data_IF_100558837904
#
_entry.id   IF_100558837904
#
_cell.length_a   1.000
_cell.length_b   1.000
_cell.length_c   1.000
_cell.angle_alpha   90.00
_cell.angle_beta   90.00
_cell.angle_gamma   90.00
#
_symmetry.space_group_name_H-M   'P 1'
#
loop_
_entity.id
_entity.type
_entity.pdbx_description
1 polymer ?
#
# COMPACT_ATOMS: atom_id res chain seq x y z
N UNK A 1 -59.17 15.51 49.81
CA UNK A 1 -57.90 15.41 50.01
C UNK A 1 -57.19 14.31 49.19
N UNK A 2 -57.41 14.35 47.75
CA UNK A 2 -57.20 15.34 46.78
C UNK A 2 -55.48 15.64 46.54
N UNK A 3 -55.24 14.20 46.33
CA UNK A 3 -53.68 14.18 45.00
C UNK A 3 -54.11 14.72 43.49
N UNK A 4 -54.00 15.68 43.68
CA UNK A 4 -54.04 16.11 41.62
C UNK A 4 -52.38 15.67 41.35
N UNK A 5 -52.19 14.77 40.36
CA UNK A 5 -50.68 14.59 39.66
C UNK A 5 -50.66 15.95 38.44
N UNK A 6 -49.90 16.85 38.59
CA UNK A 6 -49.50 17.51 37.58
C UNK A 6 -48.37 16.62 36.67
N UNK A 7 -49.53 16.53 35.35
CA UNK A 7 -48.04 15.75 34.53
C UNK A 7 -47.33 16.82 33.68
N UNK A 8 -46.14 16.97 33.34
CA UNK A 8 -45.19 17.89 33.01
C UNK A 8 -46.15 18.12 31.31
N UNK A 9 -46.44 19.13 31.15
CA UNK A 9 -47.29 19.91 29.99
C UNK A 9 -45.90 19.53 28.89
N UNK A 10 -46.17 19.07 28.27
CA UNK A 10 -45.77 18.82 26.70
C UNK A 10 -45.34 19.89 25.83
N UNK A 11 -44.12 20.50 26.40
CA UNK A 11 -43.29 21.61 25.43
C UNK A 11 -43.28 21.11 24.05
N UNK A 12 -44.02 22.40 23.42
CA UNK A 12 -44.47 22.27 21.51
C UNK A 12 -42.64 22.27 21.33
N UNK A 13 -41.77 21.34 21.22
CA UNK A 13 -41.12 21.41 20.10
C UNK A 13 -41.38 22.11 19.17
N UNK A 14 -40.91 23.41 18.93
CA UNK A 14 -40.48 24.56 18.04
C UNK A 14 -39.69 23.59 16.99
N UNK A 15 -40.69 23.23 15.43
CA UNK A 15 -39.45 22.82 14.71
C UNK A 15 -38.88 23.51 13.20
N UNK A 16 -38.29 24.54 14.30
CA UNK A 16 -37.38 25.22 13.53
C UNK A 16 -36.46 25.50 14.50
N UNK A 17 -35.24 25.01 14.67
CA UNK A 17 -34.51 25.43 15.58
C UNK A 17 -33.19 25.38 14.42
N UNK A 18 -32.97 26.76 13.94
CA UNK A 18 -31.72 26.78 12.84
C UNK A 18 -30.52 26.41 13.70
N UNK A 19 -30.20 25.94 14.69
CA UNK A 19 -29.01 25.97 15.12
C UNK A 19 -28.30 24.40 15.01
N UNK A 20 -29.57 23.30 14.83
CA UNK A 20 -28.94 21.62 14.28
C UNK A 20 -28.06 21.94 13.72
N UNK A 21 -28.07 21.99 12.40
CA UNK A 21 -27.11 22.12 10.81
C UNK A 21 -25.71 22.16 11.02
N UNK A 22 -25.94 23.34 11.69
CA UNK A 22 -24.53 23.86 12.34
C UNK A 22 -23.70 23.26 13.10
N UNK A 23 -24.19 22.61 14.01
CA UNK A 23 -23.49 21.57 15.19
C UNK A 23 -23.29 20.23 14.63
N UNK A 24 -23.72 19.69 13.42
CA UNK A 24 -23.23 18.63 12.69
C UNK A 24 -21.96 19.15 11.75
N UNK A 25 -21.86 20.23 11.66
CA UNK A 25 -20.27 20.94 10.44
C UNK A 25 -19.66 20.70 11.33
N UNK A 26 -19.83 21.65 12.45
CA UNK A 26 -19.03 21.91 13.59
C UNK A 26 -18.52 20.79 14.42
N UNK A 27 -19.13 19.35 14.11
CA UNK A 27 -18.69 18.19 14.60
C UNK A 27 -17.60 17.61 13.71
N UNK A 28 -18.10 17.54 12.55
CA UNK A 28 -17.26 17.67 11.15
C UNK A 28 -16.10 18.16 10.98
N UNK A 29 -15.56 18.97 11.56
CA UNK A 29 -14.75 20.50 11.63
C UNK A 29 -14.11 20.06 12.74
N UNK A 30 -14.62 19.41 13.72
CA UNK A 30 -13.79 18.76 14.98
C UNK A 30 -13.16 17.95 14.55
N UNK A 31 -13.81 16.89 13.76
CA UNK A 31 -12.97 15.55 13.88
C UNK A 31 -12.00 16.03 12.58
N UNK A 32 -12.11 16.09 11.41
CA UNK A 32 -10.96 16.66 10.38
C UNK A 32 -10.17 17.34 11.23
N UNK A 33 -10.09 18.55 11.96
CA UNK A 33 -9.03 18.87 12.33
C UNK A 33 -8.25 18.17 13.76
N UNK A 34 -9.05 17.36 14.51
CA UNK A 34 -8.65 16.40 14.69
C UNK A 34 -7.59 15.48 14.46
N UNK A 35 -7.87 14.67 13.58
CA UNK A 35 -7.01 13.67 12.43
C UNK A 35 -6.30 14.84 11.63
N UNK A 36 -6.01 15.87 11.52
CA UNK A 36 -5.06 17.05 10.88
C UNK A 36 -4.31 16.99 11.97
N UNK A 37 -4.55 17.35 12.76
CA UNK A 37 -4.00 18.50 14.20
C UNK A 37 -3.10 17.61 15.05
N UNK A 38 -2.69 16.41 15.12
CA UNK A 38 -1.80 15.05 15.36
C UNK A 38 -0.95 14.47 14.84
N UNK A 39 -0.01 14.60 15.13
CA UNK A 39 1.33 13.62 14.18
C UNK A 39 1.70 12.24 15.22
N UNK A 40 0.42 11.09 15.05
CA UNK A 40 0.48 10.05 15.94
C UNK A 40 1.71 8.96 15.44
N UNK A 41 1.72 8.07 16.40
CA UNK A 41 2.96 6.99 15.89
C UNK A 41 1.51 5.57 15.75
N UNK A 42 1.92 4.91 14.66
CA UNK A 42 0.93 3.99 14.40
C UNK A 42 1.16 2.67 15.34
N UNK A 43 0.52 1.97 16.20
CA UNK A 43 -0.02 1.09 17.30
C UNK A 43 0.42 0.18 16.90
N UNK A 44 -0.11 -0.29 15.37
CA UNK A 44 -0.21 -1.88 15.06
C UNK A 44 0.92 -2.03 14.24
N UNK A 45 2.23 -0.94 13.86
CA UNK A 45 3.03 -1.29 13.10
C UNK A 45 4.20 -1.59 13.85
N UNK A 46 5.34 -2.60 13.55
CA UNK A 46 6.55 -2.73 14.13
C UNK A 46 7.59 -1.87 13.78
N UNK A 47 7.24 -0.54 12.89
CA UNK A 47 8.00 0.61 12.59
C UNK A 47 7.61 1.48 13.61
N UNK A 48 6.60 1.55 14.29
CA UNK A 48 5.88 2.68 15.22
C UNK A 48 6.64 2.28 16.46
N UNK A 49 6.76 1.05 16.67
CA UNK A 49 6.82 0.32 17.83
C UNK A 49 8.39 0.75 18.32
N UNK A 50 9.67 0.06 16.99
CA UNK A 50 10.99 0.92 16.39
C UNK A 50 11.14 2.15 16.86
N UNK A 51 9.86 3.20 16.43
CA UNK A 51 10.24 4.36 16.46
C UNK A 51 9.98 5.53 18.22
N UNK A 52 8.73 4.43 18.87
CA UNK A 52 8.68 4.70 20.17
C UNK A 52 9.16 4.64 21.43
N UNK A 53 9.69 3.41 20.87
CA UNK A 53 10.07 2.40 22.20
C UNK A 53 11.49 2.63 22.72
N UNK A 54 12.51 3.23 21.64
CA UNK A 54 13.86 3.68 22.46
C UNK A 54 13.40 5.46 22.71
N UNK A 55 12.66 6.08 22.76
CA UNK A 55 12.01 7.35 23.16
C UNK A 55 11.70 6.90 24.36
N UNK A 56 10.80 6.00 24.67
CA UNK A 56 10.23 5.88 26.30
C UNK A 56 11.44 5.41 27.10
N UNK A 57 12.50 4.14 26.39
CA UNK A 57 13.47 3.87 27.60
C UNK A 57 14.04 5.68 27.80
N UNK A 58 14.49 6.24 26.64
CA UNK A 58 15.12 6.99 27.49
C UNK A 58 14.63 8.13 28.16
N UNK A 59 13.15 8.31 28.25
CA UNK A 59 12.48 9.49 29.31
C UNK A 59 12.45 8.65 30.43
N UNK A 60 12.31 6.86 30.23
CA UNK A 60 12.74 6.19 31.54
C UNK A 60 14.33 6.32 32.60
N UNK A 61 14.87 6.87 31.45
CA UNK A 61 16.46 6.93 31.93
C UNK A 61 17.07 5.54 31.86
N UNK A 62 16.60 4.50 30.77
CA UNK A 62 17.23 3.19 30.20
C UNK A 62 17.23 2.52 31.28
N UNK A 63 16.29 2.17 32.02
CA UNK A 63 15.67 0.97 32.92
C UNK A 63 16.36 -0.15 31.85
N UNK A 64 16.46 -1.47 32.68
CA UNK A 64 16.77 -2.37 32.05
C UNK A 64 15.56 -2.61 31.02
N UNK A 65 14.04 -3.26 31.56
CA UNK A 65 12.85 -3.62 30.94
C UNK A 65 12.63 -2.72 30.00
N UNK A 66 12.59 -1.40 30.00
CA UNK A 66 12.52 -0.81 28.74
C UNK A 66 13.42 -0.83 27.77
N UNK A 67 14.74 -1.03 28.00
CA UNK A 67 15.79 -1.10 27.42
C UNK A 67 15.46 -1.84 26.48
N UNK A 68 15.44 -3.45 27.15
CA UNK A 68 15.06 -4.35 26.76
C UNK A 68 13.51 -4.53 25.30
N UNK A 69 13.14 -3.98 25.95
CA UNK A 69 11.59 -3.87 24.85
C UNK A 69 11.68 -2.96 23.45
N UNK A 70 12.63 -1.80 24.34
CA UNK A 70 13.19 -0.81 22.81
C UNK A 70 14.83 -2.00 21.83
N UNK A 71 15.37 -2.85 22.29
CA UNK A 71 15.99 -3.58 21.79
C UNK A 71 14.91 -4.78 21.13
N UNK A 72 14.15 -5.05 21.40
CA UNK A 72 13.56 -6.06 20.70
C UNK A 72 12.32 -5.43 19.80
N UNK A 73 11.86 -4.16 20.16
CA UNK A 73 11.22 -3.59 18.80
C UNK A 73 12.12 -3.28 17.52
N UNK A 74 13.43 -2.56 17.59
CA UNK A 74 14.22 -2.64 16.87
C UNK A 74 14.73 -3.58 15.89
N UNK A 75 15.07 -5.52 16.84
CA UNK A 75 15.36 -6.60 16.38
C UNK A 75 14.03 -6.84 15.50
N UNK A 76 13.05 -6.96 15.77
CA UNK A 76 11.39 -7.19 15.26
C UNK A 76 11.57 -6.47 13.91
N UNK A 77 11.75 -5.00 13.66
CA UNK A 77 12.11 -4.23 12.64
C UNK A 77 12.75 -4.75 11.69
N UNK A 78 14.03 -5.05 12.08
CA UNK A 78 15.36 -5.32 11.66
C UNK A 78 14.69 -7.23 10.70
N UNK A 79 14.29 -7.58 11.54
CA UNK A 79 13.72 -9.30 11.10
C UNK A 79 12.37 -8.90 10.01
N UNK A 80 11.49 -8.12 10.30
CA UNK A 80 10.40 -7.70 9.10
C UNK A 80 10.90 -7.37 7.82
N UNK A 81 11.92 -6.09 7.66
CA UNK A 81 12.50 -5.99 6.69
C UNK A 81 13.79 -7.01 5.52
N UNK A 82 14.23 -7.92 6.67
CA UNK A 82 15.19 -9.02 6.07
C UNK A 82 13.46 -9.75 5.47
N UNK A 83 12.55 -10.43 6.08
CA UNK A 83 11.58 -11.11 5.34
C UNK A 83 11.13 -10.45 4.36
N UNK A 84 10.60 -9.58 4.55
CA UNK A 84 9.52 -8.58 3.34
C UNK A 84 10.66 -8.57 2.37
N UNK A 85 11.87 -7.95 2.54
CA UNK A 85 13.17 -7.92 1.55
C UNK A 85 13.42 -9.23 0.61
N UNK A 86 13.46 -10.83 1.14
CA UNK A 86 13.65 -11.69 1.17
C UNK A 86 12.38 -12.09 0.21
N UNK A 87 11.31 -11.89 0.76
CA UNK A 87 10.33 -12.84 -0.59
C UNK A 87 10.12 -11.94 -1.96
N UNK A 88 10.03 -10.57 -1.31
CA UNK A 88 10.17 -9.46 -2.85
C UNK A 88 11.05 -9.72 -3.60
N UNK A 89 12.90 -10.34 -3.26
CA UNK A 89 13.72 -11.07 -3.33
C UNK A 89 13.55 -12.04 -4.73
N UNK A 90 12.95 -12.94 -4.02
CA UNK A 90 12.54 -14.42 -4.49
C UNK A 90 11.25 -13.90 -6.20
N UNK A 91 10.32 -13.39 -5.39
CA UNK A 91 9.39 -12.84 -6.58
C UNK A 91 9.87 -12.00 -7.84
N UNK A 92 11.13 -11.00 -7.34
CA UNK A 92 11.67 -10.44 -8.50
C UNK A 92 12.45 -11.45 -9.47
N UNK A 93 13.09 -11.94 -8.58
CA UNK A 93 14.21 -13.22 -9.22
C UNK A 93 13.17 -14.48 -10.73
N UNK A 94 12.44 -14.75 -9.36
CA UNK A 94 11.25 -15.26 -10.45
C UNK A 94 11.00 -14.52 -11.65
N UNK A 95 10.67 -13.71 -11.82
CA UNK A 95 10.06 -12.60 -13.03
C UNK A 95 11.29 -12.48 -13.85
N UNK A 96 12.37 -11.38 -13.23
CA UNK A 96 13.37 -11.43 -14.54
C UNK A 96 14.24 -11.94 -14.92
N UNK A 97 14.35 -13.03 -13.96
CA UNK A 97 15.42 -14.32 -14.04
C UNK A 97 14.54 -15.46 -14.62
N UNK A 98 14.18 -15.92 -13.89
CA UNK A 98 13.63 -17.89 -13.88
C UNK A 98 12.71 -17.32 -15.06
N UNK A 99 11.60 -16.51 -15.38
CA UNK A 99 10.80 -16.78 -16.11
C UNK A 99 11.42 -16.56 -18.05
N UNK A 100 12.44 -15.69 -17.30
CA UNK A 100 12.92 -15.70 -19.45
C UNK A 100 13.73 -17.01 -19.82
N UNK A 101 14.62 -17.62 -18.43
CA UNK A 101 14.88 -19.47 -19.10
C UNK A 101 14.10 -20.08 -19.36
N UNK A 102 12.93 -19.95 -18.96
CA UNK A 102 11.69 -20.49 -19.41
C UNK A 102 11.08 -20.09 -20.96
N UNK A 103 12.03 -19.00 -21.25
CA UNK A 103 11.70 -18.58 -22.99
C UNK A 103 10.56 -17.68 -22.78
N UNK A 104 9.66 -17.57 -21.11
CA UNK A 104 8.50 -16.71 -21.07
C UNK A 104 8.74 -15.06 -21.95
N UNK A 105 7.74 -14.65 -22.68
CA UNK A 105 7.61 -13.14 -23.07
C UNK A 105 6.96 -12.71 -22.28
N UNK A 106 6.96 -11.37 -22.63
CA UNK A 106 5.65 -9.82 -21.47
C UNK A 106 4.57 -10.00 -22.57
N UNK A 107 4.13 -10.10 -21.74
CA UNK A 107 2.16 -10.27 -22.11
C UNK A 107 1.96 -9.20 -22.70
N UNK A 108 2.54 -7.78 -22.65
CA UNK A 108 2.15 -6.68 -23.58
C UNK A 108 0.94 -6.65 -23.52
N UNK A 109 0.23 -5.96 -24.70
CA UNK A 109 -0.96 -6.42 -25.27
C UNK A 109 -1.93 -7.73 -25.81
N UNK A 110 -0.91 -8.65 -25.67
CA UNK A 110 -1.83 -9.85 -26.60
C UNK A 110 -2.97 -10.29 -26.19
N UNK A 111 -3.97 -10.57 -27.20
CA UNK A 111 -5.33 -10.99 -27.36
C UNK A 111 -5.92 -9.17 -26.39
N UNK A 112 -5.44 -8.28 -26.14
CA UNK A 112 -6.16 -7.58 -25.50
C UNK A 112 -7.39 -7.07 -26.44
N UNK A 113 -7.59 -7.26 -27.28
CA UNK A 113 -8.84 -6.78 -28.44
C UNK A 113 -9.34 -7.81 -29.32
N UNK A 114 -9.35 -9.37 -27.86
CA UNK A 114 -10.08 -10.05 -28.80
C UNK A 114 -11.36 -10.50 -29.79
N UNK A 115 -12.25 -9.62 -29.15
CA UNK A 115 -13.19 -9.40 -29.18
C UNK A 115 -13.63 -8.70 -31.01
N UNK A 116 -12.27 -8.66 -31.48
CA UNK A 116 -12.25 -7.33 -32.81
C UNK A 116 -11.31 -7.96 -33.87
N UNK A 117 -10.72 -9.56 -33.08
CA UNK A 117 -10.06 -10.22 -34.56
C UNK A 117 -10.86 -10.74 -35.49
N UNK A 118 -10.52 -11.09 -36.61
CA UNK A 118 -9.06 -10.44 -36.81
C UNK A 118 -8.95 -9.47 -37.45
N UNK A 119 -9.56 -8.03 -37.32
CA UNK A 119 -8.89 -6.96 -37.88
C UNK A 119 -8.42 -5.98 -37.25
N UNK A 120 -8.45 -6.39 -36.00
CA UNK A 120 -7.96 -4.99 -34.82
C UNK A 120 -6.04 -5.56 -34.85
N UNK A 121 -5.45 -4.68 -34.00
CA UNK A 121 -4.35 -4.76 -34.28
C UNK A 121 -4.24 -5.57 -32.76
N UNK A 122 -3.06 -6.27 -32.19
CA UNK A 122 -2.49 -7.33 -31.47
C UNK A 122 -3.36 -8.73 -31.73
N UNK A 123 -3.77 -8.98 -32.71
CA UNK A 123 -4.52 -9.68 -33.19
C UNK A 123 -3.42 -11.21 -33.47
N UNK A 124 -2.30 -11.04 -33.48
CA UNK A 124 -1.37 -11.93 -34.12
C UNK A 124 -0.59 -12.18 -32.38
N UNK A 125 -0.26 -13.19 -32.20
CA UNK A 125 0.38 -13.84 -30.92
C UNK A 125 1.24 -14.63 -31.12
N UNK A 126 2.21 -14.68 -30.09
CA UNK A 126 3.76 -15.33 -29.97
C UNK A 126 3.92 -16.13 -30.66
N UNK A 127 3.39 -17.16 -31.16
CA UNK A 127 3.35 -17.98 -32.52
C UNK A 127 3.16 -18.10 -33.96
N UNK A 128 2.82 -16.50 -33.97
CA UNK A 128 2.93 -15.90 -35.42
C UNK A 128 1.00 -16.69 -36.09
N UNK A 129 0.67 -16.68 -35.36
CA UNK A 129 -1.21 -17.25 -36.01
C UNK A 129 -1.98 -16.39 -35.00
N UNK A 130 -3.34 -16.14 -35.81
CA UNK A 130 -4.32 -15.45 -35.15
C UNK A 130 -5.08 -15.77 -34.06
N UNK A 131 -5.08 -14.85 -32.77
CA UNK A 131 -5.10 -15.67 -31.74
C UNK A 131 -7.32 -15.82 -31.62
N UNK A 132 -7.26 -16.69 -31.05
CA UNK A 132 -9.10 -16.62 -31.12
C UNK A 132 -9.49 -17.46 -29.61
N UNK A 133 -10.96 -17.12 -29.18
CA UNK A 133 -10.94 -17.48 -27.61
C UNK A 133 -10.57 -18.89 -27.59
N UNK A 134 -10.87 -20.05 -28.30
CA UNK A 134 -10.58 -21.40 -28.08
C UNK A 134 -8.87 -21.73 -28.48
N UNK A 135 -8.46 -20.41 -28.69
CA UNK A 135 -6.84 -21.03 -29.10
C UNK A 135 -5.61 -20.08 -27.59
N UNK A 136 -6.46 -19.33 -26.98
CA UNK A 136 -5.86 -18.77 -25.86
C UNK A 136 -5.28 -19.75 -25.10
N UNK A 137 -4.07 -19.74 -24.56
CA UNK A 137 -3.67 -20.64 -23.32
C UNK A 137 -2.54 -19.97 -22.53
N UNK A 138 -2.35 -20.51 -20.85
CA UNK A 138 -1.56 -20.08 -20.52
C UNK A 138 0.10 -20.25 -21.03
N UNK A 139 0.98 -19.77 -20.23
CA UNK A 139 2.31 -19.98 -20.98
C UNK A 139 2.69 -21.31 -21.05
N UNK A 140 2.39 -22.20 -19.47
CA UNK A 140 3.25 -23.64 -19.62
C UNK A 140 2.14 -24.54 -20.29
N UNK A 141 0.80 -24.30 -20.49
CA UNK A 141 0.60 -25.09 -21.57
C UNK A 141 0.99 -24.93 -23.06
N UNK A 142 0.66 -23.77 -23.80
CA UNK A 142 1.68 -22.95 -24.84
C UNK A 142 2.64 -23.35 -25.01
N UNK A 143 3.68 -23.40 -24.78
CA UNK A 143 4.88 -23.64 -24.23
C UNK A 143 5.05 -25.31 -24.51
N UNK A 144 4.55 -26.25 -23.60
CA UNK A 144 4.35 -27.94 -23.66
C UNK A 144 3.60 -27.95 -25.27
N UNK A 145 2.76 -27.73 -25.71
CA UNK A 145 2.04 -27.65 -26.85
C UNK A 145 3.38 -27.24 -28.38
N UNK A 146 3.93 -26.32 -28.05
CA UNK A 146 4.96 -25.80 -28.88
C UNK A 146 6.10 -27.05 -28.82
N UNK A 147 6.40 -27.46 -27.72
CA UNK A 147 7.62 -27.98 -27.71
C UNK A 147 7.16 -29.78 -28.11
N UNK A 148 5.95 -30.07 -28.41
CA UNK A 148 5.45 -31.06 -28.77
C UNK A 148 5.48 -31.30 -30.47
N UNK A 149 5.03 -30.26 -31.29
CA UNK A 149 4.88 -29.78 -32.36
C UNK A 149 6.10 -30.06 -32.90
N UNK A 150 7.34 -29.48 -32.22
CA UNK A 150 8.35 -28.77 -32.95
C UNK A 150 8.97 -30.27 -32.80
N UNK A 151 8.97 -30.96 -31.51
CA UNK A 151 9.59 -32.20 -31.43
C UNK A 151 9.27 -33.41 -32.38
N UNK A 152 7.95 -33.23 -33.04
CA UNK A 152 7.68 -34.07 -34.19
C UNK A 152 8.36 -33.78 -35.54
N UNK A 153 7.61 -32.32 -35.71
CA UNK A 153 8.14 -32.05 -36.71
C UNK A 153 9.49 -32.28 -36.79
N UNK A 154 10.61 -32.45 -35.85
CA UNK A 154 12.12 -32.76 -35.90
C UNK A 154 11.94 -33.89 -36.32
N UNK A 155 11.08 -35.25 -35.98
CA UNK A 155 11.29 -36.52 -35.33
C UNK A 155 10.60 -37.08 -37.06
N UNK A 156 9.99 -36.41 -37.60
CA UNK A 156 9.73 -36.94 -39.16
C UNK A 156 9.69 -35.15 -39.94
N UNK A 157 10.62 -35.56 -40.32
CA UNK A 157 10.80 -34.23 -41.44
C UNK A 157 10.25 -33.72 -42.53
N UNK A 158 10.02 -35.31 -43.05
CA UNK A 158 8.89 -35.31 -44.24
C UNK A 158 7.60 -35.11 -44.14
N UNK A 159 7.10 -35.09 -42.93
CA UNK A 159 6.00 -34.43 -42.55
C UNK A 159 5.84 -33.27 -41.41
N UNK A 160 6.82 -32.64 -41.79
CA UNK A 160 6.88 -30.95 -41.14
C UNK A 160 5.71 -30.28 -41.44
N UNK A 161 5.37 -30.01 -42.80
CA UNK A 161 4.55 -28.82 -43.28
C UNK A 161 2.85 -29.62 -42.71
N UNK A 162 2.82 -31.34 -42.81
CA UNK A 162 1.35 -31.54 -42.38
C UNK A 162 1.68 -31.47 -40.95
N UNK A 163 2.32 -31.53 -40.01
CA UNK A 163 2.42 -31.45 -38.38
C UNK A 163 2.49 -29.72 -38.21
N UNK A 164 3.16 -29.20 -38.95
CA UNK A 164 3.23 -27.67 -38.57
C UNK A 164 1.26 -26.97 -39.14
N UNK A 165 0.59 -27.57 -39.83
CA UNK A 165 -0.48 -27.89 -40.65
C UNK A 165 -1.94 -28.09 -39.25
N UNK A 166 -1.27 -29.01 -39.18
CA UNK A 166 -2.36 -30.15 -38.29
C UNK A 166 -2.45 -30.06 -36.76
N UNK A 167 -1.29 -29.41 -36.04
CA UNK A 167 -0.64 -29.81 -34.61
C UNK A 167 -0.80 -28.17 -34.33
N UNK A 168 -1.72 -27.95 -33.99
CA UNK A 168 -1.78 -26.05 -33.59
C UNK A 168 -1.61 -26.30 -31.55
N UNK A 169 -0.27 -25.58 -31.51
CA UNK A 169 -0.44 -25.08 -30.21
C UNK A 169 -1.36 -23.97 -29.61
N UNK A 170 -1.79 -23.33 -30.30
CA UNK A 170 -2.76 -22.13 -29.75
C UNK A 170 -1.79 -20.93 -29.86
N UNK A 171 -2.08 -20.34 -29.19
CA UNK A 171 -1.18 -18.41 -28.70
C UNK A 171 -1.69 -19.03 -26.97
N UNK A 172 -0.28 -17.90 -26.84
CA UNK A 172 -0.15 -17.32 -25.57
C UNK A 172 -0.62 -15.77 -25.69
N UNK A 173 -1.46 -15.45 -24.30
CA UNK A 173 -2.19 -13.94 -24.41
C UNK A 173 -2.95 -13.78 -23.15
N UNK A 174 -3.63 -12.40 -23.20
CA UNK A 174 -3.94 -12.33 -21.97
C UNK A 174 -5.53 -12.56 -22.20
N UNK A 175 -6.23 -13.13 -20.97
CA UNK A 175 -7.93 -13.31 -20.96
C UNK A 175 -8.50 -12.37 -20.85
N UNK A 176 -8.21 -11.29 -20.07
CA UNK A 176 -8.84 -10.14 -19.72
C UNK A 176 -7.95 -8.80 -19.69
N UNK A 177 -8.04 -7.91 -20.24
CA UNK A 177 -7.22 -6.89 -20.29
C UNK A 177 -7.85 -5.58 -19.09
N UNK A 178 -9.24 -5.90 -19.10
CA UNK A 178 -9.74 -4.87 -18.28
C UNK A 178 -9.51 -5.62 -16.77
N UNK A 179 -9.46 -6.67 -16.16
CA UNK A 179 -9.39 -7.39 -14.91
C UNK A 179 -8.29 -6.99 -14.71
N UNK A 180 -7.09 -7.20 -15.50
CA UNK A 180 -5.87 -6.67 -15.33
C UNK A 180 -5.44 -5.87 -14.70
N UNK A 181 -6.03 -4.44 -15.33
CA UNK A 181 -5.96 -2.98 -14.84
C UNK A 181 -6.87 -3.35 -13.41
N UNK A 182 -8.03 -3.33 -13.49
CA UNK A 182 -8.80 -3.73 -12.18
C UNK A 182 -7.74 -4.41 -11.37
N UNK A 183 -7.08 -5.44 -11.20
CA UNK A 183 -6.22 -6.02 -9.95
C UNK A 183 -4.81 -5.40 -9.84
N UNK A 184 -4.53 -4.71 -10.53
CA UNK A 184 -2.94 -3.66 -10.55
C UNK A 184 -3.64 -2.76 -9.66
N UNK A 185 -5.33 -1.89 -10.20
CA UNK A 185 -5.56 -0.70 -9.39
C UNK A 185 -6.08 -1.38 -7.78
N UNK A 186 -6.50 -2.61 -7.61
CA UNK A 186 -6.86 -3.08 -6.13
C UNK A 186 -5.65 -3.20 -5.32
N UNK A 187 -4.68 -3.51 -6.28
CA UNK A 187 -3.27 -3.97 -5.42
C UNK A 187 -2.97 -2.53 -4.95
N UNK A 188 -2.70 -1.82 -5.67
CA UNK A 188 -1.75 -0.48 -4.92
C UNK A 188 -3.12 0.69 -4.38
N UNK A 189 -4.10 0.01 -4.17
CA UNK A 189 -5.34 0.08 -3.32
C UNK A 189 -5.31 -0.50 -2.07
N UNK A 190 -4.93 -1.42 -2.03
CA UNK A 190 -4.68 -2.04 -0.61
C UNK A 190 -3.13 -1.64 -0.18
N UNK A 191 -2.22 -1.51 -1.38
CA UNK A 191 -0.93 -1.08 -0.40
C UNK A 191 -0.99 0.65 0.12
N UNK A 192 -2.10 1.28 0.03
CA UNK A 192 -2.17 2.72 0.00
C UNK A 192 -1.79 3.01 1.59
N UNK A 193 -2.43 1.91 2.42
CA UNK A 193 -2.66 2.13 4.06
C UNK A 193 -0.88 2.24 4.19
N UNK A 194 -0.30 1.25 3.57
CA UNK A 194 1.11 1.34 4.46
C UNK A 194 1.94 2.75 4.15
N UNK A 195 2.06 3.19 3.09
CA UNK A 195 2.28 4.61 2.18
C UNK A 195 1.85 5.59 3.30
N UNK A 196 0.01 5.39 3.37
CA UNK A 196 -0.03 6.45 4.28
C UNK A 196 0.71 6.80 6.42
N UNK A 197 0.77 5.28 6.19
CA UNK A 197 1.56 5.29 7.56
C UNK A 197 2.96 5.42 7.29
N UNK A 198 3.78 5.46 6.09
CA UNK A 198 5.34 5.89 6.38
C UNK A 198 4.83 7.60 5.80
N UNK A 199 3.95 7.84 5.82
CA UNK A 199 3.66 9.83 5.01
C UNK A 199 3.24 10.11 6.95
N UNK A 200 2.84 9.69 7.91
CA UNK A 200 2.30 10.02 9.07
C UNK A 200 3.39 9.75 10.20
N UNK A 201 4.37 8.76 9.59
CA UNK A 201 5.59 8.65 10.11
C UNK A 201 6.76 9.78 9.90
N UNK A 202 6.94 10.38 8.60
CA UNK A 202 7.24 11.36 8.11
C UNK A 202 7.52 12.60 8.61
N UNK A 203 5.87 12.60 8.84
CA UNK A 203 4.93 14.07 9.73
C UNK A 203 5.32 14.57 10.96
N UNK A 204 5.64 13.22 11.89
CA UNK A 204 6.00 13.00 12.60
C UNK A 204 7.38 13.44 13.25
N UNK A 205 8.33 12.76 12.13
CA UNK A 205 9.74 13.46 12.20
C UNK A 205 9.91 14.56 12.12
N UNK A 206 9.22 15.77 11.47
CA UNK A 206 9.17 16.94 10.67
C UNK A 206 8.35 17.67 12.21
N UNK A 207 7.62 17.26 12.39
CA UNK A 207 6.95 18.52 13.27
C UNK A 207 7.21 18.22 14.53
N UNK A 208 7.59 17.00 15.33
CA UNK A 208 8.24 16.88 16.79
C UNK A 208 9.47 18.14 16.87
N UNK A 209 9.37 18.49 18.09
CA UNK A 209 10.86 19.57 17.76
C UNK A 209 11.93 18.70 18.25
N UNK A 210 12.72 19.42 17.64
CA UNK A 210 14.18 19.19 17.81
C UNK A 210 14.94 18.57 19.42
N UNK A 211 14.30 19.67 20.50
CA UNK A 211 14.41 19.89 21.77
C UNK A 211 14.75 18.40 22.30
N UNK A 212 15.36 17.91 23.46
CA UNK A 212 14.97 16.42 24.10
C UNK A 212 13.64 16.70 25.02
N UNK A 213 12.60 16.11 25.06
CA UNK A 213 11.57 16.02 25.80
C UNK A 213 11.13 14.83 26.20
N UNK A 214 10.84 14.37 27.35
CA UNK A 214 10.09 13.54 28.18
C UNK A 214 8.49 12.57 27.49
N UNK A 215 8.66 11.65 26.76
CA UNK A 215 7.33 10.90 26.27
C UNK A 215 6.62 10.15 27.58
N UNK A 216 6.97 10.16 28.34
CA UNK A 216 6.51 9.51 29.98
C UNK A 216 6.54 10.86 30.72
N UNK A 217 5.22 11.35 30.68
CA UNK A 217 4.49 12.35 31.74
C UNK A 217 4.18 11.66 33.08
N UNK A 218 3.96 12.24 34.04
CA UNK A 218 2.89 12.28 35.14
C UNK A 218 1.87 12.45 34.71
N UNK A 219 0.61 11.90 34.77
CA UNK A 219 -0.71 11.84 34.36
C UNK A 219 -1.32 13.05 35.25
N UNK A 220 -2.01 14.33 34.73
CA UNK A 220 -2.29 15.78 35.28
C UNK A 220 -4.23 15.31 35.43
N UNK A 221 -4.16 14.37 36.10
CA UNK A 221 -5.59 13.99 36.86
C UNK A 221 -6.23 15.21 37.69
N UNK A 222 -6.25 15.95 36.53
CA UNK A 222 -6.99 17.11 37.22
C UNK A 222 -8.98 16.69 37.46
N UNK A 223 -9.34 15.87 36.79
CA UNK A 223 -10.32 14.87 36.94
C UNK A 223 -10.46 14.31 38.43
N UNK A 224 -9.69 13.56 39.00
CA UNK A 224 -9.61 13.01 39.98
C UNK A 224 -10.14 13.46 41.30
N UNK A 225 -9.93 14.55 41.38
CA UNK A 225 -10.46 15.55 42.56
C UNK A 225 -12.14 15.85 42.91
N UNK A 226 -12.74 15.68 41.35
CA UNK A 226 -13.77 16.22 41.27
C UNK A 226 -15.07 15.05 41.61
N UNK A 227 -14.75 13.79 41.09
CA UNK A 227 -15.34 12.52 42.01
C UNK A 227 -14.94 12.13 43.12
N UNK A 228 -16.07 12.27 43.34
CA UNK A 228 -15.73 11.83 45.35
C UNK A 228 -16.00 10.11 45.17
N UNK A 229 -15.43 9.32 45.33
CA UNK A 229 -14.86 7.43 45.59
C UNK A 229 -16.25 7.29 45.76
N UNK A 230 -17.20 6.53 45.37
CA UNK A 230 -18.13 5.86 45.35
C UNK A 230 -18.07 4.53 46.36
N UNK A 231 -18.40 4.34 47.33
CA UNK A 231 -17.77 3.83 49.01
C UNK A 231 -17.90 2.07 47.87
N UNK A 232 -18.60 1.61 46.91
CA UNK A 232 -18.84 0.62 46.70
C UNK A 232 -17.55 -0.26 45.14
N UNK A 233 -16.58 0.87 44.80
CA UNK A 233 -16.17 0.44 43.67
C UNK A 233 -14.87 0.39 44.24
N UNK A 234 -14.27 -0.38 45.27
CA UNK A 234 -12.87 0.10 45.78
C UNK A 234 -11.86 -1.22 45.24
N UNK A 235 -12.48 -2.41 44.62
CA UNK A 235 -11.61 -3.27 44.20
C UNK A 235 -11.24 -3.32 42.79
N UNK A 236 -11.95 -3.07 42.14
CA UNK A 236 -11.73 -2.91 40.77
C UNK A 236 -10.91 -1.66 40.02
N UNK A 237 -10.83 -0.74 40.67
CA UNK A 237 -10.71 0.49 40.66
C UNK A 237 -9.05 0.86 40.87
N UNK A 238 -8.06 -0.47 41.62
CA UNK A 238 -7.15 -0.33 42.58
C UNK A 238 -6.15 -0.96 40.87
N UNK A 239 -6.40 -2.33 39.66
CA UNK A 239 -5.67 -1.90 39.11
C UNK A 239 -5.85 -0.93 37.92
N UNK A 240 -6.61 -0.19 37.74
CA UNK A 240 -7.19 0.62 36.88
C UNK A 240 -6.17 2.18 36.92
N UNK A 241 -6.71 2.58 38.05
CA UNK A 241 -6.08 3.40 38.79
C UNK A 241 -4.19 4.03 38.85
N UNK A 242 -3.98 2.72 38.82
CA UNK A 242 -2.23 3.13 38.46
C UNK A 242 -1.42 3.41 37.13
N UNK A 243 -2.21 2.70 35.95
CA UNK A 243 -1.87 3.49 34.76
C UNK A 243 -2.47 4.75 34.66
N UNK A 244 -3.01 5.21 34.80
CA UNK A 244 -3.57 6.90 34.68
C UNK A 244 -2.94 7.32 35.58
N UNK A 245 -1.89 6.99 36.18
CA UNK A 245 -0.69 7.99 36.54
C UNK A 245 0.38 8.21 35.57
N UNK A 246 0.55 7.73 34.42
CA UNK A 246 1.45 7.91 33.49
C UNK A 246 0.63 7.72 32.33
N UNK A 247 1.17 9.01 31.62
CA UNK A 247 0.86 9.72 30.33
C UNK A 247 1.55 9.07 29.38
N UNK A 248 1.89 8.67 28.19
CA UNK A 248 2.20 8.34 26.84
C UNK A 248 1.95 9.37 26.12
N UNK A 249 2.92 10.53 25.81
CA UNK A 249 2.89 11.26 24.90
C UNK A 249 4.34 11.39 23.77
N UNK A 250 3.86 11.64 22.58
CA UNK A 250 4.97 11.58 21.40
C UNK A 250 5.46 13.57 22.21
N UNK A 251 6.90 13.41 22.24
CA UNK A 251 7.43 14.89 22.79
C UNK A 251 8.53 15.40 21.81
N UNK A 252 9.35 15.61 21.98
CA UNK A 252 10.48 16.25 21.57
C UNK A 252 11.70 15.24 21.49
N UNK A 253 12.38 15.23 20.27
CA UNK A 253 12.74 14.16 19.66
C UNK A 253 14.33 14.62 19.31
N UNK A 254 15.44 14.41 20.01
CA UNK A 254 16.82 14.83 19.61
C UNK A 254 17.41 14.46 18.13
N UNK A 255 17.73 15.36 17.53
CA UNK A 255 18.33 15.42 15.88
C UNK A 255 18.93 13.80 15.40
N UNK A 256 19.54 13.62 15.82
CA UNK A 256 20.27 12.62 16.27
C UNK A 256 19.37 11.25 16.17
N UNK A 257 18.27 10.99 16.90
CA UNK A 257 17.50 9.73 16.84
C UNK A 257 16.36 10.09 15.77
N UNK A 258 16.12 11.53 15.44
CA UNK A 258 15.44 11.41 14.09
C UNK A 258 15.81 11.64 12.98
N UNK A 259 17.22 11.74 12.45
CA UNK A 259 18.02 11.33 11.33
C UNK A 259 18.11 9.34 11.62
N UNK A 260 18.06 8.97 12.68
CA UNK A 260 18.28 7.38 12.78
C UNK A 260 16.61 6.80 12.24
N UNK A 261 15.76 7.50 12.80
CA UNK A 261 14.50 7.27 12.21
C UNK A 261 14.00 7.31 11.14
N UNK A 262 14.54 8.59 10.24
CA UNK A 262 14.63 8.58 8.80
C UNK A 262 15.10 7.65 7.85
N UNK A 263 16.59 7.57 8.42
CA UNK A 263 17.36 6.60 7.68
C UNK A 263 17.14 4.92 7.69
N UNK A 264 16.84 4.82 8.97
CA UNK A 264 17.09 2.90 8.98
C UNK A 264 15.31 2.70 9.40
N UNK A 265 14.38 3.53 9.80
CA UNK A 265 12.95 2.78 9.59
C UNK A 265 12.24 3.55 8.32
N UNK A 266 12.13 5.11 8.31
CA UNK A 266 11.70 5.58 7.08
C UNK A 266 11.82 4.98 5.55
N UNK A 267 13.23 5.60 5.63
CA UNK A 267 13.46 5.36 4.25
C UNK A 267 13.45 3.93 3.65
N UNK A 268 14.04 2.78 4.38
CA UNK A 268 13.76 1.41 3.96
C UNK A 268 12.44 1.16 4.21
N UNK A 269 11.45 1.60 4.91
CA UNK A 269 9.70 1.20 4.40
C UNK A 269 9.55 1.61 3.21
N UNK A 270 9.72 3.01 3.09
CA UNK A 270 9.14 3.14 1.58
C UNK A 270 9.56 2.63 0.38
N UNK A 271 10.74 2.29 0.79
CA UNK A 271 11.64 1.82 -0.44
C UNK A 271 11.24 0.21 -0.58
N UNK A 272 10.78 -0.39 0.60
CA UNK A 272 10.39 -1.79 0.79
C UNK A 272 8.88 -1.62 -0.37
N UNK A 273 8.29 -0.59 0.20
CA UNK A 273 6.65 0.13 -0.40
C UNK A 273 7.29 -0.05 -1.88
N UNK A 274 7.60 1.14 -2.38
CA UNK A 274 7.70 1.35 -4.00
C UNK A 274 8.47 -0.65 -4.75
N UNK A 275 9.15 -0.89 -4.05
CA UNK A 275 9.81 -2.53 -4.31
C UNK A 275 8.44 -3.09 -4.67
N UNK A 276 7.48 -3.49 -3.62
CA UNK A 276 6.45 -4.32 -3.58
C UNK A 276 5.54 -3.87 -4.95
N UNK A 277 5.00 -2.38 -4.89
CA UNK A 277 4.67 -1.87 -5.94
C UNK A 277 5.02 -2.07 -7.02
N UNK A 278 5.98 -2.28 -7.63
CA UNK A 278 6.95 -2.05 -8.69
C UNK A 278 7.05 -3.80 -9.10
N UNK A 279 7.52 -4.36 -8.38
CA UNK A 279 7.53 -5.96 -8.67
C UNK A 279 6.26 -6.40 -8.78
N UNK A 280 4.79 -6.35 -8.27
CA UNK A 280 3.42 -6.34 -7.92
C UNK A 280 2.84 -6.38 -9.26
N UNK A 281 3.25 -4.97 -9.78
CA UNK A 281 2.64 -4.73 -11.09
C UNK A 281 3.27 -5.66 -11.81
N UNK A 282 4.28 -5.30 -12.28
CA UNK A 282 5.27 -6.41 -13.12
C UNK A 282 4.45 -8.38 -13.21
N UNK A 283 4.53 -8.67 -11.93
CA UNK A 283 3.90 -10.00 -11.63
C UNK A 283 2.50 -10.15 -12.22
N UNK A 284 1.53 -9.16 -11.75
CA UNK A 284 -0.13 -9.03 -12.15
C UNK A 284 0.23 -8.72 -13.25
N UNK A 285 0.65 -7.89 -14.39
CA UNK A 285 0.73 -7.78 -15.84
C UNK A 285 0.98 -8.83 -16.48
N UNK A 286 2.09 -9.84 -15.88
CA UNK A 286 2.86 -11.17 -16.58
C UNK A 286 1.54 -12.25 -16.47
N UNK A 287 0.77 -12.15 -15.83
CA UNK A 287 -0.25 -13.03 -15.30
C UNK A 287 -1.09 -13.50 -16.30
N UNK A 288 -1.24 -14.27 -17.04
CA UNK A 288 -2.61 -14.46 -18.00
C UNK A 288 -3.73 -15.49 -17.91
N UNK A 289 -3.98 -15.74 -16.70
CA UNK A 289 -5.20 -16.37 -16.21
C UNK A 289 -5.96 -15.32 -15.07
N UNK A 290 -7.35 -15.46 -15.29
CA UNK A 290 -8.12 -14.52 -14.25
C UNK A 290 -7.67 -15.10 -13.06
N UNK A 291 -7.93 -16.00 -12.80
CA UNK A 291 -8.00 -17.10 -11.50
C UNK A 291 -6.66 -16.90 -10.43
N UNK A 292 -5.57 -16.97 -11.06
CA UNK A 292 -3.82 -16.97 -10.58
C UNK A 292 -4.13 -15.31 -10.41
N UNK A 293 -4.15 -14.32 -11.56
CA UNK A 293 -4.60 -12.98 -11.56
C UNK A 293 -5.26 -12.46 -9.99
N UNK A 294 -6.15 -13.30 -9.34
CA UNK A 294 -7.27 -12.79 -8.19
C UNK A 294 -5.69 -13.30 -7.08
N UNK A 295 -5.70 -14.69 -6.91
CA UNK A 295 -4.60 -15.24 -6.32
C UNK A 295 -3.26 -14.41 -5.89
N UNK A 296 -2.70 -14.18 -7.13
CA UNK A 296 -1.71 -13.40 -7.07
C UNK A 296 -1.67 -11.80 -6.52
N UNK A 297 -2.89 -11.26 -6.37
CA UNK A 297 -3.05 -10.16 -5.91
C UNK A 297 -3.43 -10.24 -4.48
N UNK A 298 -4.15 -11.03 -4.13
CA UNK A 298 -4.28 -11.44 -2.68
C UNK A 298 -3.17 -11.88 -2.06
N UNK A 299 -2.08 -12.69 -2.59
CA UNK A 299 -1.06 -13.26 -1.86
C UNK A 299 0.23 -11.64 -1.53
N UNK A 300 -0.05 -10.90 -2.62
CA UNK A 300 1.06 -9.84 -2.36
C UNK A 300 0.68 -8.93 -1.81
N UNK A 301 -0.94 -8.84 -1.14
CA UNK A 301 -1.32 -8.25 -0.03
C UNK A 301 -0.55 -9.14 1.21
N UNK A 302 -0.60 -10.44 1.56
CA UNK A 302 -0.01 -10.71 2.48
C UNK A 302 1.64 -10.14 2.86
N UNK A 303 2.42 -10.04 2.30
CA UNK A 303 3.50 -9.59 2.19
C UNK A 303 3.52 -7.84 3.25
N UNK A 304 2.92 -7.65 2.75
CA UNK A 304 2.91 -6.06 3.28
C UNK A 304 1.97 -6.34 4.65
N UNK A 305 1.21 -7.50 5.19
CA UNK A 305 0.33 -7.69 6.54
C UNK A 305 2.06 -8.27 7.64
N UNK A 306 3.19 -8.83 7.01
CA UNK A 306 4.01 -9.32 7.59
C UNK A 306 4.37 -8.14 9.03
N UNK A 307 4.56 -6.67 8.57
CA UNK A 307 4.71 -5.64 9.48
C UNK A 307 4.04 -6.21 10.76
N UNK A 308 2.54 -5.88 10.90
CA UNK A 308 1.21 -6.23 11.83
C UNK A 308 1.04 -7.54 12.14
N UNK A 309 1.75 -8.51 11.85
CA UNK A 309 2.18 -10.22 12.00
C UNK A 309 3.07 -10.20 13.03
N UNK A 310 4.15 -9.09 12.77
CA UNK A 310 5.53 -9.18 13.81
C UNK A 310 5.35 -8.22 15.00
N UNK A 311 4.43 -7.64 14.86
CA UNK A 311 4.65 -6.29 15.89
C UNK A 311 3.14 -7.28 16.93
N UNK A 312 2.42 -8.20 16.03
CA UNK A 312 1.35 -8.78 16.92
C UNK A 312 1.97 -10.30 17.77
N UNK A 313 3.34 -10.46 17.85
CA UNK A 313 4.29 -11.23 18.48
C UNK A 313 5.06 -10.64 19.34
N UNK A 314 5.03 -9.05 19.68
CA UNK A 314 4.82 -8.65 20.39
C UNK A 314 4.47 -8.77 21.95
N UNK A 315 5.33 -8.42 22.85
CA UNK A 315 4.47 -8.70 24.46
C UNK A 315 3.35 -7.44 24.22
N UNK A 316 2.22 -7.96 25.01
CA UNK A 316 1.03 -7.32 24.25
C UNK A 316 0.97 -5.61 25.29
N UNK A 317 1.71 -5.60 26.20
CA UNK A 317 1.63 -4.20 27.05
C UNK A 317 2.70 -3.68 26.01
N UNK A 318 4.02 -3.89 25.36
CA UNK A 318 3.60 -2.63 24.17
C UNK A 318 2.92 -2.16 23.03
N UNK A 319 1.94 -3.07 22.40
CA UNK A 319 0.96 -2.64 21.75
C UNK A 319 0.08 -1.05 22.97
N UNK A 320 -0.19 -2.08 23.74
CA UNK A 320 -1.60 -1.43 25.15
C UNK A 320 -0.82 0.11 25.39
N UNK A 321 0.73 0.11 25.70
CA UNK A 321 1.45 1.19 25.58
C UNK A 321 1.20 2.07 23.49
N UNK A 322 1.39 1.73 23.03
CA UNK A 322 1.56 2.39 21.76
C UNK A 322 0.18 2.92 21.83
N UNK A 323 -0.78 2.07 21.73
CA UNK A 323 -2.38 2.64 21.48
C UNK A 323 -2.97 3.52 22.48
N UNK A 324 -2.28 3.80 23.74
CA UNK A 324 -2.49 4.67 24.74
C UNK A 324 -1.58 5.93 24.53
N UNK A 325 -0.54 6.10 23.52
CA UNK A 325 0.30 6.79 23.35
C UNK A 325 -0.70 8.62 22.10
N UNK A 326 -0.88 9.63 23.20
CA UNK A 326 -1.29 10.80 22.84
C UNK A 326 0.09 11.46 21.69
N UNK A 327 -0.74 11.47 20.53
CA UNK A 327 0.14 12.51 19.43
C UNK A 327 0.40 13.47 19.65
N UNK A 328 1.33 14.29 18.87
CA UNK A 328 1.76 15.36 19.20
C UNK A 328 1.21 16.27 18.15
N UNK A 329 0.77 17.47 19.42
CA UNK A 329 0.00 18.74 19.10
C UNK A 329 0.44 19.47 17.38
N UNK A 330 0.36 19.95 16.39
CA UNK A 330 0.96 20.82 15.60
C UNK A 330 1.07 22.39 16.14
N UNK A 331 1.75 22.85 16.58
CA UNK A 331 1.92 24.22 17.19
C UNK A 331 1.06 25.27 16.47
N UNK A 332 1.51 25.09 14.93
CA UNK A 332 0.35 26.08 14.05
C UNK A 332 -1.53 25.85 14.35
N UNK A 333 -2.13 25.29 15.41
CA UNK A 333 -3.31 25.45 15.62
C UNK A 333 -3.74 27.18 16.18
N UNK A 334 -4.35 27.39 14.96
CA UNK A 334 -5.09 28.50 15.60
C UNK A 334 -5.98 28.70 16.93
N UNK A 335 -5.62 29.10 17.59
CA UNK A 335 -6.34 29.53 19.26
C UNK A 335 -8.10 29.53 18.79
N UNK A 336 -8.20 28.70 19.83
CA UNK A 336 -9.68 28.40 19.62
C UNK A 336 -10.76 29.46 19.53
N UNK A 337 -10.18 30.35 20.49
CA UNK A 337 -10.74 31.67 20.81
C UNK A 337 -10.95 32.67 19.56
N UNK A 338 -10.32 32.99 18.26
CA UNK A 338 -10.58 33.08 17.55
C UNK A 338 -11.45 32.80 16.13
N UNK A 339 -12.70 31.84 16.05
CA UNK A 339 -12.94 31.08 15.02
C UNK A 339 -14.13 30.99 15.31
N UNK A 340 -14.93 31.85 15.74
CA UNK A 340 -16.46 32.40 16.12
C UNK A 340 -16.93 32.73 14.83
N UNK A 341 -16.64 34.22 14.65
CA UNK A 341 -17.03 34.96 13.33
C UNK A 341 -16.21 34.53 12.01
N UNK A 342 -15.12 33.85 12.01
CA UNK A 342 -14.68 33.52 10.72
C UNK A 342 -15.23 32.26 10.32
N UNK A 343 -15.63 31.00 11.52
CA UNK A 343 -16.29 30.11 11.32
C UNK A 343 -17.99 30.16 10.62
N UNK A 344 -18.42 30.99 11.10
CA UNK A 344 -20.10 31.55 10.75
C UNK A 344 -20.04 31.66 9.30
N UNK A 345 -18.94 32.83 8.99
CA UNK A 345 -18.65 33.44 7.49
C UNK A 345 -18.24 32.05 6.48
N UNK A 346 -17.37 31.28 6.93
CA UNK A 346 -17.04 30.40 6.01
C UNK A 346 -18.38 29.08 5.83
N UNK A 347 -19.35 28.83 6.85
CA UNK A 347 -20.52 28.38 6.86
C UNK A 347 -21.43 28.98 5.64
N UNK A 348 -21.35 30.32 6.02
CA UNK A 348 -21.94 31.04 4.99
C UNK A 348 -21.39 30.98 3.84
N UNK A 349 -20.35 30.95 3.13
CA UNK A 349 -19.61 30.76 1.69
C UNK A 349 -19.78 29.10 1.58
N UNK A 350 -19.61 28.27 2.52
CA UNK A 350 -19.89 26.75 2.31
C UNK A 350 -21.25 26.51 1.66
N UNK A 351 -22.55 27.00 2.25
CA UNK A 351 -23.72 27.17 1.73
C UNK A 351 -24.06 27.73 0.02
N UNK A 352 -23.40 28.26 -0.35
CA UNK A 352 -23.66 29.40 -1.50
C UNK A 352 -22.89 28.35 -2.30
N UNK A 353 -23.12 26.69 -2.74
CA UNK A 353 -22.51 25.55 -3.44
C UNK A 353 -23.30 25.91 -4.83
N UNK A 354 -22.82 25.55 -6.04
CA UNK A 354 -23.26 25.75 -7.49
C UNK A 354 -23.04 24.49 -7.94
N UNK A 355 -23.32 23.35 -8.93
CA UNK A 355 -22.92 21.98 -9.34
C UNK A 355 -21.65 22.48 -10.27
N UNK A 356 -21.35 23.79 -10.57
CA UNK A 356 -20.23 24.06 -11.69
C UNK A 356 -18.96 24.70 -10.64
N UNK A 357 -19.09 24.82 -9.13
CA UNK A 357 -18.07 25.13 -8.09
C UNK A 357 -17.22 24.40 -8.38
N UNK A 358 -15.53 24.99 -8.62
CA UNK A 358 -14.49 23.84 -8.44
C UNK A 358 -14.62 23.24 -6.88
N UNK A 359 -15.20 23.96 -6.00
CA UNK A 359 -15.06 23.63 -4.80
C UNK A 359 -15.65 22.24 -4.71
N UNK A 360 -16.68 22.22 -4.81
CA UNK A 360 -17.47 20.75 -4.80
C UNK A 360 -17.48 19.86 -5.65
N UNK A 361 -16.23 19.95 -6.55
CA UNK A 361 -15.54 19.06 -7.17
C UNK A 361 -14.51 18.45 -6.24
N UNK A 362 -13.46 19.37 -6.00
CA UNK A 362 -12.69 19.46 -5.18
C UNK A 362 -12.99 18.54 -3.85
N UNK A 363 -14.09 18.66 -3.47
CA UNK A 363 -14.85 18.14 -1.89
C UNK A 363 -15.64 16.94 -2.39
N UNK A 364 -15.68 16.48 -3.40
CA UNK A 364 -16.33 15.11 -4.22
C UNK A 364 -15.51 14.35 -4.62
N UNK A 365 -14.24 14.76 -5.03
CA UNK A 365 -13.14 14.04 -5.74
C UNK A 365 -12.77 13.45 -4.73
N UNK A 366 -12.25 12.16 -3.82
CA UNK A 366 -11.27 11.86 -3.01
C UNK A 366 -9.77 11.80 -3.71
N UNK A 367 -9.00 13.33 -3.04
CA UNK A 367 -8.19 13.21 -3.34
C UNK A 367 -7.27 11.83 -3.33
N UNK A 368 -7.15 11.48 -2.56
CA UNK A 368 -6.59 9.59 -2.22
C UNK A 368 -6.58 9.15 -3.48
N UNK A 369 -7.92 8.94 -3.21
CA UNK A 369 -8.67 7.93 -4.89
C UNK A 369 -7.58 8.23 -6.09
N UNK A 370 -7.30 9.28 -6.44
CA UNK A 370 -6.96 10.36 -7.52
C UNK A 370 -5.41 9.77 -7.36
N UNK A 371 -4.99 10.07 -6.50
CA UNK A 371 -3.37 9.67 -6.01
C UNK A 371 -3.44 8.26 -6.51
N UNK A 372 -3.95 7.36 -5.82
CA UNK A 372 -4.03 5.86 -5.62
C UNK A 372 -4.21 5.18 -7.46
N UNK A 373 -5.29 5.99 -8.47
CA UNK A 373 -5.20 5.76 -9.05
C UNK A 373 -4.13 6.66 -10.31
N UNK A 374 -3.68 7.78 -10.08
CA UNK A 374 -2.37 8.11 -10.81
C UNK A 374 -1.09 7.32 -10.66
N UNK A 375 -1.12 6.43 -9.40
CA UNK A 375 0.16 5.57 -8.68
C UNK A 375 -0.03 4.68 -9.61
N UNK A 376 -1.19 3.85 -9.86
CA UNK A 376 -1.49 2.54 -11.04
C UNK A 376 -1.17 2.53 -12.19
N UNK A 377 -1.57 3.95 -12.81
CA UNK A 377 -1.46 4.03 -14.11
C UNK A 377 0.11 4.44 -13.96
N UNK A 378 1.16 5.10 -13.32
CA UNK A 378 2.57 5.05 -13.11
C UNK A 378 3.08 4.13 -13.51
N UNK A 379 3.01 3.01 -12.40
CA UNK A 379 3.85 1.66 -12.45
C UNK A 379 3.17 0.76 -14.11
N UNK A 380 1.99 1.12 -14.35
CA UNK A 380 1.29 0.28 -15.55
C UNK A 380 2.00 0.74 -16.40
N UNK A 381 2.07 1.96 -16.70
CA UNK A 381 2.82 3.06 -17.67
C UNK A 381 4.31 2.32 -17.64
N UNK A 382 5.03 2.54 -16.69
CA UNK A 382 6.31 1.95 -16.33
C UNK A 382 6.61 0.62 -17.42
N UNK A 383 5.63 -0.27 -16.97
CA UNK A 383 5.79 -1.52 -17.25
C UNK A 383 5.96 -1.16 -19.01
N UNK A 384 5.04 -0.69 -19.49
CA UNK A 384 5.00 -0.26 -21.40
C UNK A 384 5.69 -0.10 -21.62
N UNK A 385 6.40 0.79 -21.21
CA UNK A 385 7.87 1.27 -21.33
C UNK A 385 9.14 0.66 -21.29
N UNK A 386 9.03 -0.52 -20.35
CA UNK A 386 10.36 -0.93 -20.43
C UNK A 386 10.35 -2.49 -20.86
N UNK A 387 9.09 -3.07 -21.27
CA UNK A 387 8.81 -4.56 -21.83
C UNK A 387 8.22 -4.39 -23.41
N UNK A 388 7.51 -3.44 -23.57
CA UNK A 388 7.06 -3.41 -24.65
C UNK A 388 7.22 -2.75 -25.75
N UNK A 389 7.09 -2.74 -27.10
CA UNK A 389 7.44 -1.54 -28.42
C UNK A 389 6.32 -2.03 -29.11
N UNK A 390 5.62 -0.75 -29.42
CA UNK A 390 4.86 -0.26 -30.24
C UNK A 390 5.40 -0.71 -32.09
N UNK A 391 4.72 -1.37 -32.65
CA UNK A 391 4.89 -1.87 -34.07
C UNK A 391 3.74 -0.59 -34.72
N UNK A 392 4.26 -1.10 -36.12
CA UNK A 392 4.02 0.30 -37.31
C UNK A 392 2.06 -0.35 -37.22
N UNK A 393 1.54 -1.41 -37.01
CA UNK A 393 -0.05 -1.41 -36.87
C UNK A 393 -0.45 -1.00 -35.81
N UNK A 394 0.36 -0.11 -34.66
CA UNK A 394 -0.41 0.21 -33.01
C UNK A 394 -0.05 -0.92 -32.20
N UNK A 395 0.15 -2.12 -32.59
CA UNK A 395 0.37 -3.51 -31.76
C UNK A 395 1.81 -2.93 -30.72
N UNK A 396 1.05 -3.41 -29.49
CA UNK A 396 2.11 -3.39 -28.64
C UNK A 396 2.42 -4.89 -27.93
N UNK A 397 3.98 -5.28 -28.76
CA UNK A 397 3.96 -6.32 -28.34
C UNK A 397 5.69 -6.73 -27.40
N UNK A 398 5.75 -7.47 -26.75
CA UNK A 398 7.21 -7.84 -26.27
C UNK A 398 8.47 -7.50 -26.71
N UNK A 399 9.23 -6.74 -25.76
CA UNK A 399 10.59 -6.62 -26.95
C UNK A 399 11.51 -8.36 -26.97
N UNK A 400 11.87 -7.99 -27.60
CA UNK A 400 13.02 -9.10 -27.93
C UNK A 400 13.46 -9.71 -26.95
N UNK A 401 13.56 -11.36 -26.46
CA UNK A 401 13.20 -11.55 -25.34
C UNK A 401 15.09 -12.50 -25.09
N UNK A 402 15.96 -11.88 -24.49
CA UNK A 402 17.28 -12.78 -24.16
C UNK A 402 17.53 -13.30 -23.12
N UNK A 403 18.09 -14.32 -22.85
CA UNK A 403 18.96 -14.84 -22.35
C UNK A 403 19.48 -14.19 -21.05
N UNK A 404 19.57 -14.07 -19.34
CA UNK A 404 20.05 -13.80 -18.78
C UNK A 404 21.48 -14.62 -18.90
N UNK A 405 22.76 -14.45 -18.81
CA UNK A 405 24.38 -14.95 -18.62
C UNK A 405 23.98 -16.23 -17.53
N UNK A 406 23.66 -15.64 -16.27
CA UNK A 406 23.71 -15.93 -15.13
C UNK A 406 22.53 -16.74 -14.14
N UNK A 407 22.15 -17.43 -13.45
CA UNK A 407 20.58 -17.84 -12.99
C UNK A 407 21.06 -16.91 -11.70
N UNK A 408 21.54 -15.89 -11.10
CA UNK A 408 21.48 -15.19 -9.99
C UNK A 408 21.05 -14.13 -10.37
N UNK A 409 20.23 -13.33 -9.49
CA UNK A 409 20.12 -11.72 -9.58
C UNK A 409 20.98 -11.40 -8.71
N UNK A 410 21.64 -10.19 -8.86
CA UNK A 410 22.73 -9.40 -8.23
C UNK A 410 21.99 -8.38 -7.16
N UNK A 411 22.10 -8.72 -5.92
CA UNK A 411 21.46 -7.85 -4.78
C UNK A 411 21.33 -6.67 -5.16
N UNK A 412 22.37 -5.77 -5.81
CA UNK A 412 22.51 -5.05 -6.16
C UNK A 412 20.90 -4.47 -7.43
N UNK A 413 21.73 -5.09 -8.46
CA UNK A 413 20.18 -4.94 -9.05
C UNK A 413 18.61 -4.94 -8.91
N UNK A 414 18.50 -6.26 -7.47
CA UNK A 414 17.60 -6.34 -7.02
C UNK A 414 17.24 -4.77 -6.27
N UNK A 415 18.02 -4.70 -6.13
CA UNK A 415 18.04 -2.89 -4.67
C UNK A 415 17.66 -1.94 -6.05
N UNK A 416 17.93 -1.72 -7.10
CA UNK A 416 18.15 -0.78 -7.93
C UNK A 416 16.98 -1.23 -8.78
N UNK A 417 16.01 -2.27 -8.85
CA UNK A 417 15.32 -2.27 -9.61
C UNK A 417 14.10 -1.99 -10.18
N UNK A 418 13.54 -0.69 -9.21
CA UNK A 418 12.79 0.39 -9.96
C UNK A 418 13.37 1.13 -11.09
N UNK A 419 14.63 1.22 -11.04
CA UNK A 419 15.50 1.85 -11.70
C UNK A 419 16.68 1.00 -13.28
N UNK A 420 16.16 -0.14 -13.64
CA UNK A 420 16.52 -1.33 -14.34
C UNK A 420 17.71 -0.46 -15.35
N UNK A 421 17.22 0.75 -15.60
CA UNK A 421 18.93 1.47 -16.61
C UNK A 421 20.27 1.87 -15.95
N UNK A 422 19.98 1.78 -14.23
CA UNK A 422 21.26 1.87 -13.61
C UNK A 422 22.17 0.68 -13.77
N UNK A 423 21.48 -0.65 -13.89
CA UNK A 423 22.14 -1.70 -13.06
C UNK A 423 21.73 -3.11 -14.14
N UNK A 424 21.44 -2.85 -15.71
CA UNK A 424 21.10 -4.14 -16.47
C UNK A 424 21.46 -5.09 -16.19
N UNK A 425 20.84 -6.23 -16.73
CA UNK A 425 20.67 -7.59 -16.16
C UNK A 425 21.67 -8.22 -17.76
N UNK A 426 22.57 -8.39 -17.23
CA UNK A 426 23.51 -8.97 -18.20
C UNK A 426 22.81 -10.35 -19.06
N UNK A 427 22.45 -10.16 -20.56
CA UNK A 427 22.01 -10.78 -21.19
C UNK A 427 22.56 -11.11 -22.48
N UNK A 428 22.63 -12.45 -22.72
CA UNK A 428 22.98 -12.81 -24.36
C UNK A 428 22.37 -11.77 -25.13
N UNK A 429 23.81 -11.82 -26.36
CA UNK A 429 23.65 -11.09 -27.72
C UNK A 429 22.36 -11.60 -28.82
N UNK A 430 22.37 -12.63 -28.56
CA UNK A 430 21.29 -12.94 -29.53
C UNK A 430 19.71 -13.39 -29.01
N UNK A 431 18.56 -12.58 -29.71
CA UNK A 431 17.58 -13.14 -28.87
C UNK A 431 17.33 -14.57 -29.04
N UNK A 432 16.38 -15.10 -28.02
CA UNK A 432 15.88 -16.55 -28.19
C UNK A 432 14.64 -16.36 -28.45
N UNK A 433 13.81 -15.48 -28.63
CA UNK A 433 12.39 -15.28 -29.16
C UNK A 433 12.13 -13.61 -29.19
N UNK A 434 11.95 -13.89 -31.10
CA UNK A 434 11.17 -12.57 -31.13
C UNK A 434 9.69 -12.26 -31.92
N UNK A 435 9.02 -11.44 -31.64
CA UNK A 435 7.96 -11.82 -32.71
C UNK A 435 8.24 -11.61 -34.23
N UNK A 436 7.26 -12.80 -34.57
CA UNK A 436 7.92 -12.36 -36.14
C UNK A 436 7.06 -11.85 -36.90
N UNK A 437 7.65 -11.54 -38.58
CA UNK A 437 7.29 -10.36 -39.41
C UNK A 437 6.45 -10.73 -40.05
N UNK A 438 5.54 -10.09 -40.08
CA UNK A 438 4.31 -10.79 -40.60
C UNK A 438 4.41 -10.08 -42.56
#
# INVERSE_FOLDING_TARGET
ADLREEGPTSSKASASDPGRPWLAEKALRCMKHESAGFATVDPFSVYGAALALPQLARSAGWTISYTALAMRGLLFMITNNLLQGFLLYMISKEERIINKFGTQMFLCDFAAHLERCPDAPNCVGPGGTTITTARLYPFDLWSTRTFVRDSLAALFPEKRDEIMENVDPGEYGVESYWLRLVCCFLFVLGLWHDLAGSWDMMDLLWCVPTSPDRWIAPGTSSKAEEEEPSPNTSMYLHEKVEVDFVQFRVAGMPLHWKLFNFFFLLCPKIYLWLLTVDIGIIFLMETSEIEDMIINCVALGFILQIDELMMSIMPPECGKMLECMRGYAKENRPSLHVLEEDEIRQHKEARSWHIWTPSLWMALVPRRLVAMVGMAAFFVAKYYVEHCVMREDGSLVSKPLRLPEEGSLPLITFFFGPLPMLFPIEAEDSPVWEMPDN
#
